data_IF_400880132269
#
_entry.id   IF_400880132269
#
_cell.length_a   1.000
_cell.length_b   1.000
_cell.length_c   1.000
_cell.angle_alpha   90.00
_cell.angle_beta   90.00
_cell.angle_gamma   90.00
#
_symmetry.space_group_name_H-M   'P 1'
#
loop_
_entity.id
_entity.type
_entity.pdbx_description
1 polymer ?
#
# COMPACT_ATOMS: atom_id res chain seq x y z
N UNK A 1 -17.38 6.27 -16.21
CA UNK A 1 -17.60 5.42 -14.98
C UNK A 1 -16.58 4.96 -14.33
N UNK A 2 -17.16 5.40 -12.96
CA UNK A 2 -15.94 4.53 -12.32
C UNK A 2 -15.67 3.51 -12.29
N UNK A 3 -14.26 3.06 -12.78
CA UNK A 3 -13.80 1.82 -13.37
C UNK A 3 -13.68 0.83 -12.36
N UNK A 4 -14.37 0.10 -11.56
CA UNK A 4 -14.12 -0.76 -11.07
C UNK A 4 -13.24 -1.51 -11.07
N UNK A 5 -12.11 -1.95 -10.91
CA UNK A 5 -11.71 -3.55 -11.53
C UNK A 5 -12.69 -4.36 -10.08
N UNK A 6 -13.30 -4.88 -10.91
CA UNK A 6 -14.08 -6.29 -10.26
C UNK A 6 -13.92 -7.42 -10.39
N UNK A 7 -12.89 -7.71 -9.53
CA UNK A 7 -12.33 -9.71 -9.44
C UNK A 7 -13.47 -10.51 -8.98
N UNK A 8 -13.49 -11.31 -9.58
CA UNK A 8 -14.16 -12.48 -8.86
C UNK A 8 -13.52 -13.47 -8.02
N UNK A 9 -13.25 -13.30 -6.83
CA UNK A 9 -12.27 -14.33 -6.13
C UNK A 9 -13.00 -15.56 -5.16
N UNK A 10 -12.79 -16.39 -4.67
CA UNK A 10 -13.28 -17.66 -4.74
C UNK A 10 -13.10 -17.70 -3.44
N UNK A 11 -13.59 -17.49 -2.62
CA UNK A 11 -13.02 -17.32 -0.93
C UNK A 11 -13.74 -18.73 -0.46
N UNK A 12 -13.27 -20.28 -1.04
CA UNK A 12 -14.36 -21.62 -0.34
C UNK A 12 -15.36 -21.69 -1.30
N UNK A 13 -16.42 -21.88 -0.65
CA UNK A 13 -17.92 -22.07 -1.38
C UNK A 13 -18.51 -21.17 -1.55
N UNK A 14 -17.79 -19.60 -1.33
CA UNK A 14 -18.48 -18.16 -1.53
C UNK A 14 -18.08 -17.69 -2.66
N UNK A 15 -19.12 -17.05 -3.59
CA UNK A 15 -18.43 -16.21 -4.35
C UNK A 15 -18.07 -14.64 -3.68
N UNK A 16 -17.00 -14.06 -3.78
CA UNK A 16 -16.71 -12.45 -2.98
C UNK A 16 -16.63 -11.65 -4.43
N UNK A 17 -17.42 -10.73 -4.78
CA UNK A 17 -16.93 -9.50 -6.15
C UNK A 17 -15.63 -8.74 -5.13
N UNK A 18 -14.41 -9.27 -5.35
CA UNK A 18 -13.58 -7.86 -4.56
C UNK A 18 -14.04 -6.52 -5.85
N UNK A 19 -14.61 -5.52 -5.19
CA UNK A 19 -14.29 -4.79 -5.81
C UNK A 19 -13.67 -3.44 -5.59
N UNK A 20 -11.91 -3.86 -6.28
CA UNK A 20 -11.35 -2.75 -6.33
C UNK A 20 -11.51 -1.14 -7.05
N UNK A 21 -12.31 -0.40 -5.90
CA UNK A 21 -12.17 0.86 -6.54
C UNK A 21 -11.66 1.59 -6.81
N UNK A 22 -10.93 1.88 -7.94
CA UNK A 22 -10.23 3.37 -8.19
C UNK A 22 -11.49 4.10 -8.14
N UNK A 23 -11.94 4.64 -7.07
CA UNK A 23 -12.20 5.72 -6.88
C UNK A 23 -11.87 6.94 -7.87
N UNK A 24 -12.83 7.67 -9.11
CA UNK A 24 -12.58 8.09 -9.67
C UNK A 24 -14.17 9.11 -9.31
N UNK A 25 -13.31 9.81 -8.08
CA UNK A 25 -14.46 10.69 -7.59
C UNK A 25 -15.12 11.52 -8.46
N UNK A 26 -16.23 11.49 -8.89
CA UNK A 26 -17.28 12.39 -9.50
C UNK A 26 -17.48 13.84 -8.84
N UNK A 27 -16.48 14.83 -9.10
CA UNK A 27 -16.55 16.05 -8.35
C UNK A 27 -17.37 16.99 -8.22
N UNK A 28 -18.23 16.91 -9.32
CA UNK A 28 -19.73 17.03 -8.96
C UNK A 28 -20.77 17.03 -8.26
N UNK A 29 -20.64 15.80 -7.52
CA UNK A 29 -20.99 15.44 -6.53
C UNK A 29 -20.29 15.66 -5.05
N UNK A 30 -18.92 16.28 -5.05
CA UNK A 30 -18.56 15.87 -3.86
C UNK A 30 -17.72 17.89 -3.81
N UNK A 31 -19.05 18.60 -3.65
CA UNK A 31 -18.44 19.81 -4.06
C UNK A 31 -17.88 20.29 -2.36
N UNK A 32 -18.51 20.02 -1.72
CA UNK A 32 -17.79 20.25 -0.38
C UNK A 32 -16.37 20.34 0.05
N UNK A 33 -15.64 18.85 -0.87
CA UNK A 33 -14.24 18.29 -0.50
C UNK A 33 -14.26 19.09 -1.33
N UNK A 34 -14.16 19.19 -2.27
CA UNK A 34 -13.74 19.90 -3.81
C UNK A 34 -13.36 21.42 -2.97
N UNK A 35 -14.54 22.32 -2.10
CA UNK A 35 -14.51 23.55 -1.41
C UNK A 35 -13.08 23.24 -0.49
N UNK A 36 -13.41 22.24 0.65
CA UNK A 36 -12.42 21.73 1.48
C UNK A 36 -11.19 22.09 1.15
N UNK A 37 -10.72 20.93 -0.30
CA UNK A 37 -9.20 20.37 -0.98
C UNK A 37 -8.82 22.34 -1.54
N UNK A 38 -9.76 23.08 -1.84
CA UNK A 38 -9.08 24.25 -2.73
C UNK A 38 -8.51 25.48 -1.15
N UNK A 39 -9.50 25.40 -0.28
CA UNK A 39 -9.23 25.98 1.06
C UNK A 39 -7.88 25.72 1.56
N UNK A 40 -7.78 24.35 1.56
CA UNK A 40 -6.47 23.71 2.09
C UNK A 40 -5.22 24.03 1.22
N UNK A 41 -5.86 24.11 0.05
CA UNK A 41 -3.89 24.48 -0.83
C UNK A 41 -4.19 26.32 -0.69
N UNK A 42 -5.16 27.23 -0.59
CA UNK A 42 -5.21 28.77 0.03
C UNK A 42 -4.50 28.32 1.43
N UNK A 43 -4.23 27.82 2.26
CA UNK A 43 -3.58 27.98 3.26
C UNK A 43 -2.07 27.06 3.33
N UNK A 44 -1.89 25.96 2.44
CA UNK A 44 -0.50 25.79 1.93
C UNK A 44 -0.31 26.93 1.74
N UNK A 45 -0.26 27.93 0.75
CA UNK A 45 -0.05 29.18 -0.22
C UNK A 45 0.40 30.07 0.71
N UNK A 46 -0.31 30.44 1.66
CA UNK A 46 -0.05 31.08 2.72
C UNK A 46 1.08 31.20 3.47
N UNK A 47 1.52 29.87 3.37
CA UNK A 47 2.67 29.32 4.48
C UNK A 47 2.47 29.59 5.90
N UNK A 48 0.67 29.64 6.40
CA UNK A 48 0.30 29.37 7.92
C UNK A 48 0.07 27.88 7.96
N UNK A 49 1.42 27.83 8.83
CA UNK A 49 1.78 26.31 9.28
C UNK A 49 0.61 25.74 10.80
N UNK A 50 0.24 26.96 11.40
CA UNK A 50 -0.48 26.57 12.51
C UNK A 50 -1.84 25.94 12.35
N UNK A 51 -2.28 26.71 10.94
CA UNK A 51 -3.48 26.25 10.43
C UNK A 51 -3.79 24.73 9.21
N UNK A 52 -2.43 24.59 9.30
CA UNK A 52 -2.55 23.44 7.76
C UNK A 52 -2.97 22.33 8.28
N UNK A 53 -2.78 21.72 9.68
CA UNK A 53 -3.46 20.78 10.42
C UNK A 53 -4.35 20.84 10.56
N UNK A 54 -5.76 21.83 10.81
CA UNK A 54 -6.90 22.10 11.12
C UNK A 54 -7.44 21.83 9.10
N UNK A 55 -6.59 22.31 9.02
CA UNK A 55 -7.51 22.13 7.48
C UNK A 55 -7.22 21.10 6.94
N UNK A 56 -6.37 20.44 7.09
CA UNK A 56 -6.15 18.83 6.46
C UNK A 56 -7.07 17.78 7.14
N UNK A 57 -7.04 18.11 8.75
CA UNK A 57 -8.05 17.14 9.12
C UNK A 57 -10.15 17.61 8.09
N UNK A 58 -9.85 18.87 7.99
CA UNK A 58 -10.98 19.33 7.24
C UNK A 58 -11.62 18.66 6.01
N UNK A 59 -10.03 18.61 5.27
CA UNK A 59 -10.07 18.46 3.85
C UNK A 59 -10.86 16.37 3.85
N UNK A 60 -9.96 15.93 5.21
CA UNK A 60 -10.48 14.30 5.20
C UNK A 60 -11.76 14.28 5.50
N UNK A 61 -11.87 14.52 6.40
CA UNK A 61 -13.72 14.28 7.13
C UNK A 61 -14.63 14.48 6.27
N UNK A 62 -14.03 15.80 5.22
CA UNK A 62 -15.22 16.06 4.18
C UNK A 62 -15.42 15.30 3.24
N UNK A 63 -14.15 14.81 3.11
CA UNK A 63 -13.62 13.17 2.23
C UNK A 63 -14.46 12.18 2.33
N UNK A 64 -14.48 12.43 3.96
CA UNK A 64 -14.60 10.95 4.36
C UNK A 64 -16.45 11.27 4.60
N UNK A 65 -17.11 12.20 4.40
CA UNK A 65 -18.44 12.67 4.63
C UNK A 65 -18.88 12.30 3.13
N UNK A 66 -18.57 12.72 2.22
CA UNK A 66 -18.90 12.30 1.05
C UNK A 66 -18.94 11.46 0.09
N UNK A 67 -17.80 10.21 0.63
CA UNK A 67 -17.83 9.27 0.48
C UNK A 67 -18.65 7.66 1.21
N UNK A 68 -18.96 8.69 2.85
CA UNK A 68 -20.05 8.14 3.00
C UNK A 68 -21.70 8.54 2.37
N UNK A 69 -21.56 9.40 1.81
CA UNK A 69 -22.68 9.36 1.30
C UNK A 69 -23.35 8.90 0.22
N UNK A 70 -22.45 8.99 -0.09
CA UNK A 70 -22.08 7.64 -1.90
C UNK A 70 -22.58 6.32 -1.38
N UNK A 71 -21.84 5.72 -0.53
CA UNK A 71 -22.20 4.53 0.32
C UNK A 71 -23.32 4.40 0.62
N UNK A 72 -23.94 5.82 1.27
CA UNK A 72 -25.17 5.33 1.37
C UNK A 72 -26.51 5.47 0.71
N UNK A 73 -26.26 6.08 -0.07
CA UNK A 73 -27.27 6.35 -1.12
C UNK A 73 -27.01 4.96 -2.26
N UNK A 74 -25.87 4.35 -2.15
CA UNK A 74 -25.80 2.87 -3.01
C UNK A 74 -26.45 1.88 -2.62
N UNK A 75 -26.20 2.14 -0.43
CA UNK A 75 -26.98 1.02 -0.21
C UNK A 75 -28.44 1.01 -0.53
N UNK A 76 -29.15 1.91 -0.73
CA UNK A 76 -30.43 2.21 -0.87
C UNK A 76 -30.79 1.16 -2.08
N UNK A 77 -30.10 1.57 -2.99
CA UNK A 77 -30.35 0.86 -4.41
C UNK A 77 -30.10 -0.99 -4.47
N UNK A 78 -28.56 -1.44 -3.58
CA UNK A 78 -27.92 -2.24 -3.63
C UNK A 78 -27.57 -2.91 -2.34
N UNK A 79 -27.79 -4.28 -1.89
CA UNK A 79 -27.15 -4.34 -0.47
C UNK A 79 -25.41 -4.54 -0.37
N UNK A 80 -24.77 -3.84 0.83
CA UNK A 80 -23.75 -3.65 0.94
C UNK A 80 -23.26 -4.66 1.99
N UNK A 81 -22.24 -5.65 1.75
CA UNK A 81 -21.68 -6.37 2.43
C UNK A 81 -20.28 -5.83 2.88
N UNK A 82 -19.86 -5.88 4.38
CA UNK A 82 -19.03 -5.39 4.82
C UNK A 82 -18.33 -6.71 5.12
N UNK A 83 -16.92 -6.60 4.99
CA UNK A 83 -15.77 -7.78 4.79
C UNK A 83 -15.39 -7.00 6.35
N UNK A 84 -15.06 -7.82 7.59
CA UNK A 84 -13.94 -8.13 8.68
C UNK A 84 -12.40 -7.40 8.05
N UNK A 85 -12.09 -6.52 8.47
CA UNK A 85 -10.68 -6.53 8.49
C UNK A 85 -10.43 -5.34 9.66
N UNK A 86 -8.69 -5.63 9.82
CA UNK A 86 -7.74 -5.44 11.13
C UNK A 86 -6.58 -4.88 9.99
N UNK A 87 -5.87 -3.68 10.67
CA UNK A 87 -4.69 -3.21 10.24
C UNK A 87 -3.98 -4.29 11.19
N UNK A 88 -2.57 -4.47 10.88
CA UNK A 88 -1.28 -4.90 11.29
C UNK A 88 -0.93 -4.77 12.95
N UNK A 89 -1.08 -3.60 13.15
CA UNK A 89 -1.27 -3.19 14.79
C UNK A 89 -2.39 -3.98 15.67
N UNK A 90 -3.34 -4.07 15.09
CA UNK A 90 -4.55 -4.60 15.90
C UNK A 90 -4.36 -6.10 15.49
N UNK A 91 -4.01 -6.63 14.66
CA UNK A 91 -3.78 -8.13 14.62
C UNK A 91 -2.71 -8.93 14.91
N UNK A 92 -1.72 -8.00 15.56
CA UNK A 92 -0.86 -8.30 17.06
C UNK A 92 -1.22 -7.69 18.20
N UNK A 93 -1.79 -6.85 18.35
CA UNK A 93 -2.32 -6.59 19.70
C UNK A 93 -0.98 -5.02 20.16
N UNK A 94 -0.96 -4.55 19.26
CA UNK A 94 -0.02 -3.40 19.22
C UNK A 94 -0.46 -2.14 18.85
N UNK A 95 -0.53 -1.20 19.82
CA UNK A 95 -0.52 0.33 20.28
C UNK A 95 -0.55 0.90 19.43
N UNK A 96 -1.88 1.56 18.70
CA UNK A 96 -1.63 2.32 17.23
C UNK A 96 -0.53 3.27 17.01
N UNK A 97 0.05 4.22 18.07
CA UNK A 97 1.21 5.09 18.33
C UNK A 97 2.37 4.86 18.34
N UNK A 98 2.49 3.23 17.73
CA UNK A 98 3.63 2.08 18.21
C UNK A 98 4.16 1.32 16.44
N UNK A 99 3.03 2.20 15.51
CA UNK A 99 2.90 1.68 13.67
C UNK A 99 4.60 1.67 13.07
N UNK A 100 5.41 2.37 13.58
CA UNK A 100 6.94 2.38 12.82
C UNK A 100 7.50 1.16 14.02
N UNK A 101 8.09 0.56 13.24
CA UNK A 101 8.96 -0.48 13.54
C UNK A 101 10.07 0.09 14.91
N UNK A 102 10.77 1.18 14.82
CA UNK A 102 11.74 1.87 14.97
C UNK A 102 11.13 2.17 16.71
N UNK A 103 9.86 2.57 16.62
CA UNK A 103 9.02 2.78 17.78
C UNK A 103 8.33 1.74 18.43
N UNK A 104 8.93 0.36 18.28
CA UNK A 104 8.76 -0.74 19.02
C UNK A 104 7.83 -1.38 18.32
N UNK A 105 7.14 -0.85 16.67
CA UNK A 105 6.24 -1.66 15.88
C UNK A 105 6.61 -2.62 15.24
N UNK A 106 5.59 -3.30 15.11
CA UNK A 106 5.77 -4.92 14.20
C UNK A 106 7.05 -5.06 12.61
N UNK A 107 8.07 -5.63 12.47
CA UNK A 107 8.52 -5.79 11.49
C UNK A 107 7.73 -6.60 10.61
N UNK A 108 8.79 -6.77 9.33
CA UNK A 108 8.63 -7.62 8.31
C UNK A 108 8.56 -9.30 8.98
N UNK A 109 9.30 -9.57 10.02
CA UNK A 109 9.12 -10.96 10.36
C UNK A 109 8.13 -11.36 11.06
N UNK A 110 7.73 -10.53 12.44
CA UNK A 110 6.68 -10.40 12.84
C UNK A 110 5.44 -10.88 11.95
N UNK A 111 5.32 -9.83 10.95
CA UNK A 111 4.18 -9.75 9.81
C UNK A 111 4.36 -10.90 9.34
N UNK A 112 4.93 -11.58 8.75
CA UNK A 112 5.29 -13.07 7.85
C UNK A 112 4.74 -14.18 8.64
N UNK A 113 5.29 -14.27 10.27
CA UNK A 113 4.48 -15.16 11.19
C UNK A 113 3.45 -15.34 11.35
N UNK A 114 2.87 -13.75 11.46
CA UNK A 114 1.39 -13.91 11.51
C UNK A 114 0.47 -14.54 10.58
N UNK A 115 1.08 -14.12 9.11
CA UNK A 115 0.37 -14.71 7.88
C UNK A 115 0.90 -16.17 7.69
N UNK A 116 1.92 -16.59 8.26
CA UNK A 116 1.65 -18.21 8.20
C UNK A 116 1.33 -19.23 9.68
N UNK A 117 1.11 -18.15 10.66
CA UNK A 117 0.27 -18.85 11.60
C UNK A 117 -1.33 -18.73 11.34
N UNK A 118 -1.43 -17.84 10.83
CA UNK A 118 -3.01 -17.65 9.61
C UNK A 118 -3.19 -18.81 8.68
N UNK A 119 -2.62 -19.00 8.23
CA UNK A 119 -2.38 -20.14 6.98
C UNK A 119 -3.72 -21.28 7.33
N UNK A 120 -4.68 -20.68 6.60
CA UNK A 120 -6.32 -22.40 6.86
C UNK A 120 -5.54 -23.75 6.89
N UNK A 121 -6.05 -23.83 8.17
CA UNK A 121 -5.96 -25.36 7.80
C UNK A 121 -6.44 -25.91 5.87
N UNK A 122 -6.05 -26.16 5.93
CA UNK A 122 -6.14 -27.37 4.41
C UNK A 122 -7.49 -28.14 5.00
N UNK A 123 -8.83 -27.77 4.11
CA UNK A 123 -9.73 -28.17 4.57
C UNK A 123 -9.84 -30.19 4.33
N UNK A 124 -10.31 -30.24 5.45
CA UNK A 124 -9.98 -31.92 5.21
C UNK A 124 -10.53 -32.62 4.11
N UNK A 125 -9.61 -33.52 3.12
CA UNK A 125 -9.61 -33.80 1.81
C UNK A 125 -9.52 -33.28 0.48
N UNK A 126 -8.96 -31.66 0.66
CA UNK A 126 -8.12 -31.44 -0.46
C UNK A 126 -6.43 -31.64 -0.18
N UNK A 127 -5.81 -31.87 -0.77
CA UNK A 127 -4.45 -32.12 -1.26
C UNK A 127 -4.37 -30.45 -1.23
N UNK A 128 -3.71 -30.46 -0.46
CA UNK A 128 -2.85 -28.79 -0.41
C UNK A 128 -2.13 -28.87 -1.80
N UNK A 129 -1.79 -27.79 -2.79
CA UNK A 129 -1.11 -27.50 -3.85
C UNK A 129 0.10 -26.99 -3.52
N UNK A 130 1.56 -26.90 -4.01
CA UNK A 130 3.10 -27.19 -3.60
C UNK A 130 2.95 -25.44 -2.88
N UNK A 131 2.13 -24.24 -3.10
CA UNK A 131 1.96 -23.40 -2.72
C UNK A 131 0.42 -23.31 -1.53
N UNK A 132 0.57 -22.53 -0.59
CA UNK A 132 -0.38 -22.18 -0.17
C UNK A 132 -0.62 -20.77 0.06
N UNK A 133 -1.98 -20.46 0.51
CA UNK A 133 -2.37 -19.25 0.98
C UNK A 133 -1.77 -18.28 1.37
N UNK A 134 -0.97 -18.66 2.36
CA UNK A 134 -0.13 -17.95 3.08
C UNK A 134 1.33 -17.54 2.39
N UNK A 135 1.99 -18.32 1.62
CA UNK A 135 2.73 -18.55 0.73
C UNK A 135 2.62 -17.35 -0.13
N UNK A 136 1.07 -17.24 -0.71
CA UNK A 136 0.97 -16.22 -1.57
C UNK A 136 0.99 -15.02 -0.98
N UNK A 137 0.40 -15.08 0.37
CA UNK A 137 -0.50 -13.65 1.40
C UNK A 137 1.75 -13.30 1.48
N UNK A 138 2.22 -13.90 1.81
CA UNK A 138 3.77 -13.49 2.43
C UNK A 138 4.47 -13.01 1.20
N UNK A 139 4.47 -13.89 -0.46
CA UNK A 139 5.11 -13.52 -1.27
C UNK A 139 4.77 -11.76 -1.37
N UNK A 140 2.92 -11.37 -1.40
CA UNK A 140 2.33 -10.40 -2.07
C UNK A 140 3.27 -9.31 -1.27
N UNK A 141 3.32 -9.56 0.21
CA UNK A 141 3.85 -8.68 1.47
C UNK A 141 5.38 -8.32 1.05
N UNK A 142 6.10 -9.74 0.56
CA UNK A 142 7.87 -9.13 0.19
C UNK A 142 7.53 -8.31 -1.00
N UNK A 143 6.54 -8.60 -2.22
CA UNK A 143 6.55 -7.68 -3.24
C UNK A 143 6.40 -6.24 -2.75
N UNK A 144 5.39 -6.17 -1.58
CA UNK A 144 5.04 -4.57 -1.18
C UNK A 144 6.06 -3.57 -0.86
N UNK A 145 7.16 -4.70 0.00
CA UNK A 145 8.48 -4.39 0.76
C UNK A 145 9.62 -3.80 -0.38
N UNK A 146 9.56 -4.46 -1.45
CA UNK A 146 10.13 -4.50 -2.32
C UNK A 146 10.13 -2.97 -3.14
N UNK A 147 8.32 -3.12 -3.89
CA UNK A 147 8.00 -1.95 -4.45
C UNK A 147 8.12 -0.77 -3.72
N UNK A 148 7.90 -0.23 -2.30
CA UNK A 148 7.94 0.44 -1.51
C UNK A 148 9.90 0.86 -1.43
N UNK A 149 10.63 -0.14 -1.51
CA UNK A 149 11.76 0.56 -1.63
C UNK A 149 12.15 0.98 -2.65
N UNK A 150 11.49 0.20 -3.79
CA UNK A 150 12.58 0.83 -5.06
C UNK A 150 11.93 1.82 -5.14
N UNK A 151 10.26 2.72 -4.67
CA UNK A 151 9.98 3.95 -5.16
C UNK A 151 10.04 4.98 -4.29
N UNK A 152 10.69 4.37 -3.03
CA UNK A 152 11.16 5.22 -2.13
C UNK A 152 9.99 5.32 -1.35
N UNK A 153 9.08 4.72 -0.78
CA UNK A 153 7.83 4.43 -0.05
C UNK A 153 8.80 4.65 2.04
N UNK A 154 8.61 5.52 1.73
CA UNK A 154 9.48 5.19 3.46
C UNK A 154 8.41 5.77 4.80
N UNK A 155 6.77 5.43 4.23
CA UNK A 155 5.86 5.31 5.31
C UNK A 155 5.05 4.02 5.25
N UNK A 156 5.56 2.84 4.68
CA UNK A 156 5.20 1.87 4.78
C UNK A 156 5.55 0.59 6.53
N UNK A 157 4.54 1.34 7.07
CA UNK A 157 4.30 1.05 8.66
C UNK A 157 3.32 -0.39 8.81
N UNK A 158 3.06 -0.55 9.93
CA UNK A 158 2.05 -2.24 9.62
C UNK A 158 0.54 -1.54 9.78
N UNK A 159 0.58 -0.38 10.52
CA UNK A 159 -1.43 0.05 9.86
C UNK A 159 -1.29 0.15 8.19
N UNK A 160 -0.26 0.25 7.41
CA UNK A 160 -0.32 0.81 5.91
C UNK A 160 -0.63 -1.00 5.16
N UNK A 161 -0.72 -2.24 6.19
CA UNK A 161 -1.23 -3.98 5.93
C UNK A 161 -2.46 -4.13 6.64
N UNK A 162 -3.14 -5.08 6.28
CA UNK A 162 -4.39 -5.28 6.62
C UNK A 162 -4.25 -7.06 6.35
N UNK A 163 -4.97 -7.88 7.10
CA UNK A 163 -5.97 -8.94 6.74
C UNK A 163 -6.97 -8.75 6.53
N UNK A 164 -7.78 -9.66 6.00
CA UNK A 164 -9.11 -9.39 5.88
C UNK A 164 -9.64 -10.94 6.50
N UNK A 165 -10.74 -10.62 7.56
CA UNK A 165 -11.27 -11.94 8.19
C UNK A 165 -12.66 -12.53 7.86
N UNK A 166 -12.41 -13.46 6.98
CA UNK A 166 -13.88 -14.43 6.18
C UNK A 166 -14.23 -15.58 7.79
N UNK A 167 -15.01 -15.92 6.40
CA UNK A 167 -16.04 -16.95 7.27
C UNK A 167 -15.05 -17.76 7.60
N UNK A 168 -15.10 -19.04 8.79
CA UNK A 168 -14.90 -20.40 9.15
C UNK A 168 -13.46 -19.48 9.81
N UNK A 169 -12.94 -18.38 9.83
CA UNK A 169 -11.73 -18.04 10.73
C UNK A 169 -10.54 -18.33 9.19
N UNK A 170 -11.10 -17.98 8.14
CA UNK A 170 -9.88 -17.47 7.12
C UNK A 170 -9.32 -16.17 7.31
N UNK A 171 -8.72 -16.03 7.19
CA UNK A 171 -7.51 -14.46 7.45
C UNK A 171 -6.48 -14.86 5.91
N UNK A 172 -6.74 -13.53 5.72
CA UNK A 172 -5.95 -13.85 4.18
C UNK A 172 -5.10 -12.09 4.27
N UNK A 173 -4.28 -11.62 3.48
CA UNK A 173 -3.48 -10.35 2.92
C UNK A 173 -4.57 -9.36 2.20
N UNK A 174 -4.90 -8.46 2.96
CA UNK A 174 -5.75 -7.19 2.06
C UNK A 174 -5.11 -6.79 0.70
N UNK A 175 -5.90 -6.13 0.19
CA UNK A 175 -5.31 -5.45 -1.30
C UNK A 175 -4.50 -4.16 -0.41
N UNK A 176 -3.01 -4.47 -0.94
CA UNK A 176 -2.22 -3.00 -0.78
C UNK A 176 -2.72 -1.84 -0.83
N UNK A 177 -2.92 -0.66 0.39
CA UNK A 177 -3.09 0.27 0.31
C UNK A 177 -1.96 1.69 1.04
N UNK A 178 -2.37 2.69 0.59
CA UNK A 178 -1.47 3.61 1.27
C UNK A 178 -0.27 3.74 0.58
N UNK A 179 0.33 3.11 -0.45
CA UNK A 179 1.45 3.03 -0.92
C UNK A 179 1.76 4.91 -1.68
N UNK A 180 3.01 5.44 -0.91
CA UNK A 180 2.75 6.61 -1.75
C UNK A 180 4.88 7.09 -1.84
N UNK A 181 5.04 7.66 -2.51
CA UNK A 181 6.89 8.16 -3.12
C UNK A 181 7.02 9.00 -2.72
N UNK A 182 8.17 9.42 -1.82
CA UNK A 182 8.71 10.45 -1.43
C UNK A 182 9.93 11.56 -2.74
N UNK A 183 9.92 10.50 -3.25
CA UNK A 183 10.95 11.10 -4.45
C UNK A 183 10.24 12.55 -5.15
N UNK A 184 9.23 12.78 -5.36
CA UNK A 184 9.11 14.18 -6.24
C UNK A 184 8.87 14.98 -5.50
N UNK A 185 9.41 15.15 -3.81
CA UNK A 185 9.29 16.49 -2.86
C UNK A 185 10.56 16.88 -3.07
N UNK A 186 11.30 17.98 -3.15
CA UNK A 186 12.59 18.57 -2.90
C UNK A 186 13.39 19.06 -2.25
N UNK A 187 11.78 18.85 -1.18
CA UNK A 187 12.37 19.49 0.39
C UNK A 187 12.80 18.24 1.37
N UNK A 188 12.53 16.52 0.31
CA UNK A 188 12.98 15.36 1.36
C UNK A 188 14.56 15.40 0.84
N UNK A 189 14.97 15.53 1.73
CA UNK A 189 16.84 14.81 1.37
C UNK A 189 16.67 13.36 1.32
N UNK A 190 16.69 12.88 0.32
CA UNK A 190 16.46 11.36 -0.02
C UNK A 190 18.07 10.55 0.39
N UNK A 191 18.60 11.06 1.03
CA UNK A 191 20.09 10.87 1.48
C UNK A 191 19.81 10.01 2.80
N UNK A 192 19.22 11.28 3.26
CA UNK A 192 18.89 10.85 4.85
C UNK A 192 16.97 9.96 5.43
N UNK A 193 16.41 9.51 4.08
CA UNK A 193 15.26 8.99 4.17
C UNK A 193 15.72 8.03 4.96
N UNK A 194 14.23 7.15 5.46
CA UNK A 194 14.38 5.83 6.28
C UNK A 194 13.13 5.36 5.80
N UNK A 195 13.18 3.84 5.83
CA UNK A 195 11.99 2.96 5.68
C UNK A 195 11.04 2.85 7.24
N UNK A 196 9.86 2.92 7.28
CA UNK A 196 9.24 2.57 8.50
C UNK A 196 9.79 1.39 9.02
N UNK A 197 9.94 0.40 8.17
CA UNK A 197 10.42 -0.95 8.12
C UNK A 197 11.61 -1.53 8.01
N UNK A 198 12.83 -2.39 8.72
CA UNK A 198 14.14 -2.64 8.19
C UNK A 198 14.12 -3.66 6.84
N UNK A 199 14.90 -3.07 6.17
CA UNK A 199 15.41 -4.45 5.31
C UNK A 199 16.22 -5.34 5.91
N UNK A 200 16.71 -6.42 6.32
CA UNK A 200 17.77 -7.10 6.87
C UNK A 200 17.76 -6.25 8.21
N UNK A 201 18.60 -5.61 9.00
CA UNK A 201 19.25 -4.60 9.82
C UNK A 201 19.35 -3.00 9.60
N UNK A 202 18.70 -2.58 7.74
CA UNK A 202 19.03 -1.18 8.37
C UNK A 202 17.71 -1.09 7.80
N UNK A 203 17.33 0.49 7.83
CA UNK A 203 16.56 1.42 8.00
C UNK A 203 16.78 2.38 6.31
N UNK A 204 17.97 2.88 6.31
CA UNK A 204 18.44 3.81 5.48
C UNK A 204 18.07 3.65 4.36
N UNK A 205 17.47 4.51 3.18
CA UNK A 205 17.26 4.05 1.82
C UNK A 205 18.15 3.62 0.98
N UNK A 206 19.27 4.38 1.42
CA UNK A 206 20.57 3.87 0.00
C UNK A 206 21.30 3.41 0.52
N UNK A 207 21.53 2.91 2.00
CA UNK A 207 21.95 1.69 2.12
C UNK A 207 21.39 0.25 2.03
N UNK A 208 20.38 0.05 1.83
CA UNK A 208 19.72 -1.24 1.65
C UNK A 208 20.22 -1.90 0.20
N UNK A 209 20.79 -2.92 0.09
CA UNK A 209 21.44 -3.60 -0.96
C UNK A 209 20.87 -5.20 -0.74
N UNK A 210 21.91 -6.05 -1.84
CA UNK A 210 21.67 -7.34 -2.10
C UNK A 210 21.97 -7.77 -0.62
N UNK A 211 22.75 -7.53 0.27
CA UNK A 211 22.46 -8.47 1.57
C UNK A 211 21.88 -8.07 2.60
N UNK A 212 21.49 -6.62 2.14
CA UNK A 212 20.28 -6.94 3.43
C UNK A 212 18.81 -7.39 3.15
N UNK A 213 18.66 -7.45 1.54
CA UNK A 213 17.34 -8.10 1.47
C UNK A 213 17.86 -9.90 1.78
N UNK A 214 19.03 -10.45 1.01
CA UNK A 214 19.38 -11.41 1.16
C UNK A 214 19.10 -11.67 3.13
N UNK A 215 19.62 -10.68 3.64
CA UNK A 215 18.86 -10.61 5.88
C UNK A 215 17.96 -11.32 6.05
N UNK A 216 17.01 -10.17 5.36
CA UNK A 216 15.71 -10.53 5.45
C UNK A 216 14.84 -12.09 5.00
N UNK A 217 15.52 -12.02 3.57
CA UNK A 217 14.94 -13.24 3.13
C UNK A 217 15.45 -14.61 4.32
N UNK A 218 16.79 -14.80 5.11
CA UNK A 218 16.70 -15.67 5.93
C UNK A 218 16.12 -15.67 6.92
N UNK A 219 15.82 -14.16 7.29
CA UNK A 219 14.52 -13.81 9.09
C UNK A 219 13.22 -14.60 8.56
N UNK A 220 13.20 -14.54 7.48
CA UNK A 220 11.61 -14.96 7.06
C UNK A 220 11.67 -16.08 6.31
N UNK A 221 12.53 -17.33 6.35
CA UNK A 221 13.15 -18.15 5.89
C UNK A 221 12.14 -18.49 4.23
N UNK A 222 12.50 -17.49 3.41
CA UNK A 222 12.36 -17.70 1.95
C UNK A 222 13.41 -17.71 1.15
N UNK A 223 13.45 -17.95 -0.23
CA UNK A 223 14.33 -18.29 -1.28
C UNK A 223 15.38 -16.93 -1.33
N UNK A 224 16.77 -16.71 -0.91
CA UNK A 224 17.17 -15.03 -1.02
C UNK A 224 17.33 -14.80 -2.45
N UNK A 225 17.92 -16.14 -3.20
CA UNK A 225 17.77 -15.57 -4.67
C UNK A 225 16.52 -15.55 -5.42
N UNK A 226 15.32 -15.43 -5.25
CA UNK A 226 14.33 -15.80 -5.86
C UNK A 226 13.59 -14.25 -5.23
N UNK A 227 13.99 -13.55 -4.40
CA UNK A 227 13.77 -12.38 -3.78
C UNK A 227 14.58 -11.60 -4.48
N UNK A 228 15.95 -11.37 -4.56
CA UNK A 228 17.07 -10.79 -5.71
C UNK A 228 16.39 -10.82 -6.61
N UNK A 229 15.84 -11.94 -7.62
CA UNK A 229 15.36 -12.02 -9.01
C UNK A 229 13.96 -11.10 -9.37
N UNK A 230 13.46 -11.63 -8.14
CA UNK A 230 12.13 -10.88 -8.32
C UNK A 230 12.33 -9.08 -8.13
N UNK A 231 13.50 -8.75 -7.24
CA UNK A 231 13.88 -7.16 -7.52
C UNK A 231 14.63 -6.83 -8.54
N UNK A 232 15.07 -7.35 -9.18
CA UNK A 232 15.64 -6.84 -10.43
C UNK A 232 14.41 -7.14 -11.49
N UNK A 233 13.50 -7.89 -11.36
CA UNK A 233 12.52 -7.95 -12.66
C UNK A 233 11.91 -6.80 -12.16
N UNK A 234 11.14 -6.48 -11.17
CA UNK A 234 10.53 -5.47 -10.56
C UNK A 234 11.22 -3.79 -11.15
N UNK A 235 12.39 -3.86 -10.82
CA UNK A 235 13.03 -2.74 -10.90
C UNK A 235 13.04 -2.57 -12.43
N UNK A 236 13.57 -3.26 -13.44
CA UNK A 236 14.05 -3.66 -14.91
C UNK A 236 12.07 -3.11 -15.57
N UNK A 237 10.98 -3.59 -14.73
CA UNK A 237 9.55 -3.27 -15.44
C UNK A 237 9.23 -1.86 -15.40
N UNK A 238 9.67 -1.45 -13.81
CA UNK A 238 8.74 -0.13 -13.44
C UNK A 238 9.01 0.86 -14.44
N UNK A 239 10.36 1.41 -14.84
CA UNK A 239 9.84 3.08 -15.82
C UNK A 239 9.00 2.94 -17.35
N UNK A 240 8.77 1.66 -17.52
CA UNK A 240 7.93 1.28 -18.47
C UNK A 240 6.70 1.14 -18.04
N UNK A 241 6.38 0.60 -17.15
CA UNK A 241 4.72 0.62 -16.65
C UNK A 241 4.35 1.88 -16.06
N UNK A 242 5.31 2.95 -15.27
CA UNK A 242 5.37 3.94 -14.76
C UNK A 242 5.00 5.03 -15.78
N UNK A 243 5.56 5.35 -17.15
CA UNK A 243 5.20 5.92 -17.89
C UNK A 243 3.67 5.40 -18.88
N UNK A 244 3.34 4.16 -19.21
CA UNK A 244 2.38 4.22 -18.95
C UNK A 244 1.21 4.69 -18.27
N UNK A 245 1.28 4.57 -17.04
CA UNK A 245 0.40 4.92 -15.88
C UNK A 245 0.49 6.41 -15.85
N UNK A 246 1.54 6.89 -16.24
CA UNK A 246 1.70 8.21 -15.97
C UNK A 246 1.04 9.09 -17.71
N UNK A 247 1.25 8.49 -18.52
CA UNK A 247 0.59 9.06 -20.09
C UNK A 247 -1.21 8.46 -19.87
N UNK A 248 -1.31 7.74 -19.24
CA UNK A 248 -3.01 7.65 -18.88
C UNK A 248 -3.20 8.57 -17.95
N UNK A 249 -2.42 8.85 -16.91
CA UNK A 249 -3.19 9.91 -15.94
C UNK A 249 -3.45 11.01 -16.48
N UNK A 250 -2.26 11.39 -17.71
CA UNK A 250 -2.55 12.84 -18.64
C UNK A 250 -3.24 12.97 -19.34
N UNK A 251 -3.82 11.81 -19.86
CA UNK A 251 -5.26 11.61 -20.60
C UNK A 251 -6.36 11.48 -19.94
N UNK A 252 -6.50 11.51 -18.91
CA UNK A 252 -7.22 11.90 -17.60
C UNK A 252 -7.66 13.22 -17.27
N UNK A 253 -6.26 13.94 -17.49
CA UNK A 253 -6.58 15.36 -17.35
C UNK A 253 -5.94 15.57 -15.69
N UNK A 254 -4.85 14.62 -15.37
CA UNK A 254 -4.43 14.85 -14.17
C UNK A 254 -3.06 15.18 -14.32
N UNK A 255 -2.83 16.37 -14.28
CA UNK A 255 -1.44 17.46 -14.99
C UNK A 255 -0.28 18.17 -13.64
N UNK A 256 -0.60 17.37 -12.78
CA UNK A 256 -0.05 17.81 -11.38
C UNK A 256 1.54 17.75 -11.72
N UNK A 257 2.35 18.61 -11.11
CA UNK A 257 3.55 18.91 -11.62
C UNK A 257 4.25 17.38 -10.69
N UNK A 258 3.87 17.27 -9.44
CA UNK A 258 4.11 16.33 -8.73
C UNK A 258 4.70 14.44 -9.74
N UNK A 259 3.59 14.10 -10.61
CA UNK A 259 3.44 13.39 -11.61
C UNK A 259 4.37 13.63 -12.13
N UNK A 260 4.93 14.58 -12.91
CA UNK A 260 6.09 15.09 -13.74
C UNK A 260 7.42 14.68 -13.51
N UNK A 261 7.38 14.98 -11.92
CA UNK A 261 8.57 14.89 -11.34
C UNK A 261 8.60 13.02 -10.67
N UNK A 262 7.69 12.73 -10.63
CA UNK A 262 7.67 10.89 -9.59
C UNK A 262 8.33 10.24 -10.96
N UNK A 263 8.00 10.23 -11.98
CA UNK A 263 8.23 9.44 -13.20
C UNK A 263 10.18 9.32 -13.25
N UNK A 264 10.47 10.58 -13.64
CA UNK A 264 11.81 10.55 -14.38
C UNK A 264 12.64 9.69 -12.96
N UNK A 265 12.13 10.30 -11.65
CA UNK A 265 13.16 9.91 -10.31
C UNK A 265 12.92 8.64 -10.10
N UNK A 266 11.64 7.98 -10.00
CA UNK A 266 11.21 6.06 -10.30
C UNK A 266 12.04 5.41 -10.68
N UNK A 267 11.69 6.25 -11.93
CA UNK A 267 12.32 5.59 -13.26
C UNK A 267 14.13 5.40 -13.09
N UNK A 268 14.90 6.71 -13.12
CA UNK A 268 16.47 6.93 -12.60
C UNK A 268 17.11 5.75 -11.38
N UNK A 269 15.89 5.83 -10.35
CA UNK A 269 16.29 4.71 -8.98
C UNK A 269 15.95 3.40 -9.69
N UNK A 270 14.88 3.14 -10.13
CA UNK A 270 14.65 1.67 -10.47
C UNK A 270 15.66 0.96 -11.78
N UNK A 271 16.02 1.99 -12.58
CA UNK A 271 17.62 1.29 -13.28
C UNK A 271 18.55 1.46 -12.66
N UNK A 272 18.85 2.29 -11.53
CA UNK A 272 19.90 2.21 -10.75
C UNK A 272 20.13 0.75 -10.05
N UNK A 273 19.08 0.57 -9.63
CA UNK A 273 18.72 -1.04 -8.45
C UNK A 273 18.50 -1.97 -9.62
N UNK A 274 17.85 -2.25 -10.86
CA UNK A 274 17.99 -3.57 -11.47
C UNK A 274 19.64 -3.98 -11.57
N UNK A 275 20.63 -3.94 -11.26
CA UNK A 275 21.61 -3.93 -11.24
C UNK A 275 22.69 -4.72 -9.84
N UNK A 276 21.27 -4.59 -8.79
CA UNK A 276 21.58 -5.16 -7.56
C UNK A 276 22.32 -6.64 -7.48
#
# INVERSE_FOLDING_TARGET
MPVAKSEVRLFGDETAIIVERYDRINMEKMAAAAAARAALKAVEASGAVASLSAAQATAEAAESAASSAVLYDFSKKFPIYRVHQEDLCQSLGVHPSRKYQNDGGPGPKEIVDLLRANAAAPRAGRKSSPTTAADEDVRTYIDALIFNWLIAGTDAHAKNYSVLIGAGGLVRLAPLYDIASVLPYDDIDIRKAKLAMKIGDEYRLHHVGAAEWRKLAAAVKIDADAVIGRIRNMAAQLPDLLADEVSRAHQEGLTSPVIGRLQPRQSARATKLSAI
#
